data_IF_216117826370
#
_entry.id   IF_216117826370
#
_cell.length_a   1.000
_cell.length_b   1.000
_cell.length_c   1.000
_cell.angle_alpha   90.00
_cell.angle_beta   90.00
_cell.angle_gamma   90.00
#
_symmetry.space_group_name_H-M   'P 1'
#
loop_
_entity.id
_entity.type
_entity.pdbx_description
1 polymer ?
#
# COMPACT_ATOMS: atom_id res chain seq x y z
N UNK A 1 23.19 -17.22 10.71
CA UNK A 1 23.71 -15.67 10.68
C UNK A 1 21.65 -15.55 10.92
N UNK A 2 21.36 -14.78 12.12
CA UNK A 2 19.94 -14.72 12.52
C UNK A 2 20.00 -13.57 12.22
N UNK A 3 19.53 -12.49 11.42
CA UNK A 3 19.18 -11.14 11.28
C UNK A 3 18.08 -10.89 12.37
N UNK A 4 18.18 -10.95 13.52
CA UNK A 4 17.33 -10.29 14.57
C UNK A 4 17.18 -9.03 14.15
N UNK A 5 16.30 -8.66 13.73
CA UNK A 5 15.80 -7.14 12.94
C UNK A 5 15.31 -6.80 14.22
N UNK A 6 16.19 -6.02 15.20
CA UNK A 6 15.81 -5.34 16.25
C UNK A 6 15.24 -4.03 15.79
N UNK A 7 14.42 -3.57 15.27
CA UNK A 7 13.64 -2.37 14.76
C UNK A 7 13.01 -1.91 15.84
N UNK A 8 12.75 -1.01 16.31
CA UNK A 8 11.28 -0.75 17.00
C UNK A 8 10.09 -0.67 16.11
N UNK A 9 8.80 -1.33 16.17
CA UNK A 9 8.00 -1.79 15.43
C UNK A 9 7.70 -0.32 14.35
N UNK A 10 7.83 -0.59 13.09
CA UNK A 10 8.16 0.18 11.82
C UNK A 10 7.14 1.22 12.29
N UNK A 11 6.94 2.57 11.80
CA UNK A 11 5.57 3.19 11.60
C UNK A 11 4.53 2.45 10.31
N UNK A 12 3.78 2.39 10.91
CA UNK A 12 3.10 1.31 9.81
C UNK A 12 2.66 2.19 8.40
N UNK A 13 2.98 3.23 8.12
CA UNK A 13 3.21 4.02 6.85
C UNK A 13 4.65 3.66 6.30
N UNK A 14 5.49 3.74 6.96
CA UNK A 14 7.12 3.26 6.54
C UNK A 14 7.31 1.95 6.19
N UNK A 15 6.41 0.95 7.75
CA UNK A 15 6.32 -0.33 6.90
C UNK A 15 5.55 -0.81 5.38
N UNK A 16 4.60 -0.13 5.75
CA UNK A 16 4.06 -0.19 3.83
C UNK A 16 4.87 0.09 2.76
N UNK A 17 5.40 1.59 3.21
CA UNK A 17 5.84 2.08 1.75
C UNK A 17 7.38 0.67 1.58
N UNK A 18 7.95 -0.08 2.41
CA UNK A 18 8.77 -0.66 2.72
C UNK A 18 8.61 -1.55 2.14
N UNK A 19 7.22 -2.23 2.08
CA UNK A 19 6.60 -3.60 1.42
C UNK A 19 6.42 -3.39 -0.04
N UNK A 20 6.13 -2.31 -0.05
CA UNK A 20 5.47 -1.69 -1.95
C UNK A 20 6.97 -1.82 -2.47
N UNK A 21 8.17 -1.38 -2.12
CA UNK A 21 9.60 -1.37 -2.21
C UNK A 21 10.12 -2.72 -2.87
N UNK A 22 9.42 -3.53 -1.56
CA UNK A 22 10.05 -5.00 -1.59
C UNK A 22 9.15 -6.09 -2.64
N UNK A 23 8.07 -5.78 -3.21
CA UNK A 23 6.78 -6.62 -3.94
C UNK A 23 7.90 -6.10 -5.42
N UNK A 24 8.36 -4.45 -5.70
CA UNK A 24 8.80 -4.34 -6.87
C UNK A 24 10.57 -4.76 -7.10
N UNK A 25 11.35 -5.17 -5.77
CA UNK A 25 12.48 -6.00 -5.84
C UNK A 25 12.01 -7.24 -6.12
N UNK A 26 11.25 -7.81 -5.85
CA UNK A 26 10.79 -9.39 -5.95
C UNK A 26 10.15 -9.62 -7.58
N UNK A 27 9.96 -8.74 -8.11
CA UNK A 27 9.65 -9.09 -9.91
C UNK A 27 10.67 -9.46 -10.30
N UNK A 28 10.92 -10.24 -11.33
CA UNK A 28 11.65 -10.92 -12.07
C UNK A 28 12.30 -10.24 -13.10
N UNK A 29 13.48 -10.82 -13.26
CA UNK A 29 14.37 -9.24 -13.45
C UNK A 29 14.59 -8.54 -15.53
N UNK A 30 13.37 -9.03 -15.86
CA UNK A 30 12.08 -8.29 -17.16
C UNK A 30 11.62 -7.45 -16.97
N UNK A 31 10.84 -6.81 -15.46
CA UNK A 31 9.74 -6.00 -15.39
C UNK A 31 10.97 -4.91 -14.30
N UNK A 32 11.89 -4.28 -15.29
CA UNK A 32 12.33 -3.16 -14.47
C UNK A 32 11.68 -1.67 -15.13
N UNK A 33 10.79 -1.83 -15.43
CA UNK A 33 10.17 -0.36 -15.80
C UNK A 33 9.26 -0.71 -14.68
N UNK A 34 8.43 -1.71 -14.58
CA UNK A 34 7.09 -1.88 -13.29
C UNK A 34 7.95 -1.80 -11.98
N UNK A 35 9.42 -2.70 -11.76
CA UNK A 35 10.36 -2.03 -10.77
C UNK A 35 10.41 -0.55 -10.57
N UNK A 36 10.78 0.27 -11.52
CA UNK A 36 10.94 2.00 -11.15
C UNK A 36 9.70 2.51 -11.10
N UNK A 37 8.44 2.51 -11.71
CA UNK A 37 7.25 2.91 -11.18
C UNK A 37 7.18 2.54 -10.08
N UNK A 38 6.65 1.16 -9.38
CA UNK A 38 6.48 0.95 -8.21
C UNK A 38 7.71 1.80 -7.12
N UNK A 39 8.51 1.74 -7.16
CA UNK A 39 9.96 2.49 -6.39
C UNK A 39 9.61 3.86 -6.55
N UNK A 40 9.32 4.30 -7.53
CA UNK A 40 8.77 6.08 -7.11
C UNK A 40 7.57 6.47 -6.80
N UNK A 41 6.31 5.53 -7.32
CA UNK A 41 5.31 5.94 -6.56
C UNK A 41 5.23 5.46 -5.02
N UNK A 42 5.80 4.66 -4.69
CA UNK A 42 6.04 4.66 -2.91
C UNK A 42 6.86 5.94 -2.52
N UNK A 43 7.95 6.56 -3.67
CA UNK A 43 8.29 8.10 -2.72
C UNK A 43 7.60 8.65 -2.88
N UNK A 44 6.20 8.92 -4.04
CA UNK A 44 5.11 10.13 -4.06
C UNK A 44 4.02 9.71 -2.58
N UNK A 45 3.92 8.47 -2.44
CA UNK A 45 3.12 8.07 -1.47
C UNK A 45 3.86 8.58 -0.03
N UNK A 46 5.12 8.46 0.14
CA UNK A 46 5.97 8.80 0.98
C UNK A 46 5.74 10.84 1.60
N UNK A 47 5.90 11.28 0.29
CA UNK A 47 6.12 12.68 0.27
C UNK A 47 4.75 12.88 0.75
N UNK A 48 3.59 12.93 -0.11
CA UNK A 48 2.19 12.96 0.27
C UNK A 48 1.61 12.44 1.79
N UNK A 49 2.20 11.68 2.48
CA UNK A 49 1.95 10.94 3.88
C UNK A 49 0.66 10.62 3.39
N UNK A 50 0.70 9.81 2.34
CA UNK A 50 -0.69 9.38 1.76
C UNK A 50 -1.21 8.27 2.98
N UNK A 51 -0.38 7.31 3.70
CA UNK A 51 -0.70 5.94 4.54
C UNK A 51 -0.29 5.97 6.01
N UNK A 52 0.09 7.75 6.35
CA UNK A 52 -0.26 8.07 7.56
C UNK A 52 -1.06 8.06 8.64
N UNK A 53 -2.62 7.50 8.21
CA UNK A 53 -3.75 6.93 8.76
C UNK A 53 -3.26 5.29 9.09
N UNK A 54 -2.86 4.59 8.66
CA UNK A 54 -2.62 3.62 9.09
C UNK A 54 -1.76 3.05 10.41
N UNK A 55 -2.72 2.09 11.00
CA UNK A 55 -2.24 1.91 12.72
C UNK A 55 -1.91 0.93 13.28
N UNK A 56 -1.92 0.03 12.34
CA UNK A 56 -1.46 -1.65 12.46
C UNK A 56 -0.53 -2.22 11.21
N UNK A 57 0.82 -3.01 11.87
CA UNK A 57 1.29 -3.44 10.92
C UNK A 57 0.99 -4.77 9.83
N UNK A 58 -0.35 -5.06 10.05
CA UNK A 58 -1.28 -6.06 9.71
C UNK A 58 -2.54 -4.83 8.48
N UNK A 59 -2.83 -3.91 8.94
CA UNK A 59 -3.71 -2.99 7.81
C UNK A 59 -2.53 -2.36 7.03
N UNK A 60 -0.92 -2.14 7.59
CA UNK A 60 0.21 -1.66 6.50
C UNK A 60 0.37 -3.08 4.91
N UNK A 61 0.51 -4.39 5.84
CA UNK A 61 0.84 -5.38 4.68
C UNK A 61 -0.54 -5.58 3.31
N UNK A 62 -1.77 -4.76 3.84
CA UNK A 62 -2.87 -5.07 3.29
C UNK A 62 -3.21 -3.98 2.37
N UNK A 63 -2.66 -2.75 2.83
CA UNK A 63 -2.31 -1.77 1.89
C UNK A 63 -1.43 -2.11 0.86
N UNK A 64 -0.19 -2.38 1.55
CA UNK A 64 0.68 -2.61 0.56
C UNK A 64 0.60 -3.26 -0.93
N UNK A 65 -0.09 -4.35 -0.23
CA UNK A 65 -0.53 -5.83 -1.49
C UNK A 65 -1.40 -5.25 -2.19
N UNK A 66 -2.55 -4.90 -1.48
CA UNK A 66 -3.70 -3.69 -2.52
C UNK A 66 -3.19 -2.76 -2.99
N UNK A 67 -2.92 -2.18 -2.94
CA UNK A 67 -2.12 -0.90 -3.81
C UNK A 67 -0.99 -1.09 -4.73
N UNK A 68 0.10 -1.80 -4.69
CA UNK A 68 0.67 -2.66 -6.00
C UNK A 68 0.33 -3.56 -6.31
N UNK A 69 -0.65 -4.71 -6.14
CA UNK A 69 -1.97 -5.35 -7.35
C UNK A 69 -2.18 -4.45 -7.83
N UNK A 70 -3.09 -3.65 -7.16
CA UNK A 70 -4.05 -2.63 -8.30
C UNK A 70 -3.55 -1.76 -9.34
N UNK A 71 -2.13 -0.84 -8.56
CA UNK A 71 -1.46 -0.24 -9.59
C UNK A 71 -0.66 -1.02 -10.60
N UNK A 72 -0.57 -2.07 -10.75
CA UNK A 72 0.15 -3.06 -11.79
C UNK A 72 -0.52 -3.62 -12.36
N UNK A 73 -2.05 -4.11 -12.40
CA UNK A 73 -3.37 -5.16 -12.57
C UNK A 73 -4.24 -4.59 -13.39
N UNK A 74 -4.84 -3.26 -12.57
CA UNK A 74 -5.92 -2.65 -12.79
C UNK A 74 -5.38 -2.32 -14.40
N UNK A 75 -7.02 -2.04 -15.18
CA UNK A 75 -7.04 -1.44 -16.50
C UNK A 75 -7.19 0.60 -15.86
N UNK A 76 -8.17 0.54 -14.97
CA UNK A 76 -8.15 1.59 -14.28
C UNK A 76 -8.07 1.48 -12.21
N UNK A 77 -6.70 1.72 -12.18
CA UNK A 77 -6.28 1.69 -10.49
C UNK A 77 -6.71 2.79 -9.74
N UNK A 78 -7.41 3.96 -10.13
CA UNK A 78 -7.25 4.71 -9.04
C UNK A 78 -9.16 4.76 -8.96
N UNK A 79 -9.88 4.10 -9.98
CA UNK A 79 -10.94 3.82 -9.36
C UNK A 79 -11.40 2.19 -8.57
N UNK A 80 -10.52 1.69 -8.92
CA UNK A 80 -10.25 0.19 -8.30
C UNK A 80 -9.81 0.38 -6.53
N UNK A 81 -9.16 1.71 -6.63
CA UNK A 81 -8.68 1.71 -4.96
C UNK A 81 -9.97 2.22 -4.40
N UNK A 82 -10.21 3.94 -4.76
CA UNK A 82 -11.14 4.28 -4.40
C UNK A 82 -12.68 3.02 -4.36
N UNK A 83 -12.87 2.11 -5.18
CA UNK A 83 -14.17 1.45 -4.80
C UNK A 83 -13.91 0.33 -3.92
N UNK A 84 -12.57 0.08 -3.25
CA UNK A 84 -12.18 -0.57 -2.48
C UNK A 84 -11.89 -0.04 -1.00
N UNK A 85 -11.77 1.03 -0.92
CA UNK A 85 -11.80 2.32 0.29
C UNK A 85 -13.21 2.19 1.05
N UNK A 86 -14.41 2.02 -0.51
CA UNK A 86 -15.74 2.23 -0.62
C UNK A 86 -16.43 0.83 0.14
N UNK A 87 -15.53 -0.45 -0.06
CA UNK A 87 -16.10 -1.47 0.31
C UNK A 87 -15.47 -1.45 1.29
N UNK A 88 -14.58 -1.20 1.92
CA UNK A 88 -14.21 -1.04 3.45
C UNK A 88 -15.18 -0.49 4.17
N UNK A 89 -15.55 0.66 4.08
CA UNK A 89 -16.25 1.70 4.89
C UNK A 89 -17.74 0.60 4.78
N UNK A 90 -18.08 0.08 4.09
CA UNK A 90 -19.57 -0.56 3.78
C UNK A 90 -19.39 -1.73 4.62
N UNK A 91 -18.10 -2.06 5.39
CA UNK A 91 -18.06 -3.45 5.73
C UNK A 91 -18.44 -4.42 5.11
N UNK A 92 -18.00 -4.50 3.75
CA UNK A 92 -18.08 -5.89 3.19
C UNK A 92 -16.42 -7.13 3.39
N UNK A 93 -15.74 -6.11 3.92
CA UNK A 93 -14.76 -7.29 4.92
C UNK A 93 -14.65 -7.70 6.04
N UNK A 94 -14.47 -8.88 5.94
CA UNK A 94 -14.74 -9.44 7.43
C UNK A 94 -13.24 -8.36 8.65
N UNK A 95 -13.52 -8.28 9.71
CA UNK A 95 -12.62 -7.85 10.41
C UNK A 95 -11.41 -8.94 11.11
N UNK A 96 -11.19 -9.85 10.14
CA UNK A 96 -10.34 -10.55 9.86
C UNK A 96 -8.52 -9.74 9.09
N UNK A 97 -9.38 -9.36 8.54
CA UNK A 97 -8.36 -8.46 7.24
C UNK A 97 -8.24 -7.21 8.08
N UNK A 98 -8.66 -6.57 8.76
CA UNK A 98 -8.28 -5.01 9.46
C UNK A 98 -8.78 -4.93 10.83
N UNK A 99 -7.88 -4.61 11.37
CA UNK A 99 -8.91 -3.72 12.82
C UNK A 99 -8.82 -2.31 12.77
N UNK A 100 -8.90 -1.92 11.71
CA UNK A 100 -9.45 -0.44 11.88
C UNK A 100 -9.32 -0.08 10.15
N UNK A 101 -10.55 -0.37 9.47
CA UNK A 101 -11.27 -0.22 7.95
C UNK A 101 -10.72 0.82 7.69
N UNK A 102 -11.74 1.96 8.82
CA UNK A 102 -11.56 3.27 8.12
C UNK A 102 -10.01 3.52 7.98
N UNK A 103 -9.08 3.40 8.92
CA UNK A 103 -7.86 4.03 8.90
C UNK A 103 -7.38 3.30 7.36
N UNK A 104 -7.30 2.20 7.23
CA UNK A 104 -7.35 1.26 5.94
C UNK A 104 -7.99 1.75 4.23
N UNK A 105 -8.87 1.81 5.04
CA UNK A 105 -10.26 2.93 3.22
C UNK A 105 -9.35 4.17 2.93
N UNK A 106 -8.97 5.11 3.85
CA UNK A 106 -8.34 6.06 4.09
C UNK A 106 -6.85 6.08 3.64
N UNK A 107 -6.22 5.25 3.85
CA UNK A 107 -4.88 4.77 3.12
C UNK A 107 -5.11 4.76 1.55
N UNK A 108 -6.18 3.82 1.07
CA UNK A 108 -6.34 3.79 -0.47
C UNK A 108 -7.10 4.65 -1.18
N UNK A 109 -7.81 5.68 -0.24
CA UNK A 109 -7.90 6.78 -0.93
C UNK A 109 -7.11 7.89 -1.27
N UNK A 110 -5.78 7.65 0.24
CA UNK A 110 -4.31 8.94 -0.20
C UNK A 110 -3.85 8.07 -1.12
N UNK A 111 -3.79 6.68 -1.46
CA UNK A 111 -2.78 6.42 -3.12
C UNK A 111 -3.60 6.70 -4.26
N UNK A 112 -4.96 6.11 -3.98
CA UNK A 112 -6.07 6.80 -5.24
C UNK A 112 -5.49 8.54 -5.95
N UNK A 113 -5.59 9.48 -4.86
CA UNK A 113 -5.17 10.22 -5.16
C UNK A 113 -3.84 11.09 -5.50
N UNK A 114 -2.69 10.33 -5.08
CA UNK A 114 -1.71 10.66 -5.69
C UNK A 114 -1.59 9.92 -6.61
N UNK A 115 -1.75 8.67 -7.64
CA UNK A 115 -1.86 8.23 -8.54
C UNK A 115 -2.58 8.93 -8.97
N UNK A 116 -3.89 9.26 -9.25
CA UNK A 116 -4.38 10.34 -9.77
C UNK A 116 -3.39 11.60 -10.16
N UNK A 117 -2.80 12.17 -9.82
CA UNK A 117 -2.10 13.02 -9.84
C UNK A 117 -0.34 12.83 -10.47
N UNK A 118 -0.46 11.61 -10.85
CA UNK A 118 1.33 11.64 -11.23
C UNK A 118 0.97 11.17 -13.13
#
# INVERSE_FOLDING_TARGET
MTTTINTPPADPESAALDLIVLIAEALPGGARALRGALQHFAGALQLESALSSLTTITDARVAAGTIAELACTADDAVGSLRIRAAALRAGCWGSEFTSDPDGLAQALDGAASVLDVM
#
